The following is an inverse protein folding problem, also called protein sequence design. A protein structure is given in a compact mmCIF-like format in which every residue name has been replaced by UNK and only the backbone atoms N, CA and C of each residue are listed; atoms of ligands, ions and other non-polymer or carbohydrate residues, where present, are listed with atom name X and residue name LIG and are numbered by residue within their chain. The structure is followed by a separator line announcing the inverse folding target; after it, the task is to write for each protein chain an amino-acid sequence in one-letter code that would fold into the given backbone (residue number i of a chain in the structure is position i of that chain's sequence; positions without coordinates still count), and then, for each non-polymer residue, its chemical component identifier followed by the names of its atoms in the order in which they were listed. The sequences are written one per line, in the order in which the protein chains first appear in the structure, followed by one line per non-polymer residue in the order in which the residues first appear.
data_IF_443420690429
#
_entry.id   IF_443420690429
#
_cell.length_a   1.000
_cell.length_b   1.000
_cell.length_c   1.000
_cell.angle_alpha   90.00
_cell.angle_beta   90.00
_cell.angle_gamma   90.00
#
_symmetry.space_group_name_H-M   'P 1'
#
loop_
_entity.id
_entity.type
_entity.pdbx_description
1 polymer ?
#
# COMPACT_ATOMS: atom_id res chain seq x y z
N UNK A 1 -51.00 11.31 14.14
CA UNK A 1 -50.26 10.52 15.22
C UNK A 1 -50.12 8.92 14.60
N UNK A 2 -50.16 9.29 13.07
CA UNK A 2 -50.73 7.40 12.87
C UNK A 2 -49.58 6.92 11.70
N UNK A 3 -48.24 7.70 11.09
CA UNK A 3 -47.16 6.75 10.81
C UNK A 3 -46.05 6.14 11.28
N UNK A 4 -46.28 6.29 12.65
CA UNK A 4 -45.15 5.96 13.47
C UNK A 4 -45.25 3.81 13.70
N UNK A 5 -46.75 4.23 13.70
CA UNK A 5 -47.20 2.83 14.76
C UNK A 5 -47.19 1.72 13.59
N UNK A 6 -47.12 2.09 11.87
CA UNK A 6 -46.92 1.31 10.49
C UNK A 6 -45.83 0.82 9.90
N UNK A 7 -44.66 1.78 10.43
CA UNK A 7 -43.47 1.35 10.61
C UNK A 7 -42.72 0.62 11.46
N UNK A 8 -43.11 0.60 12.80
CA UNK A 8 -43.12 -0.26 13.57
C UNK A 8 -43.62 -2.23 13.03
N UNK A 9 -44.39 -2.09 12.14
CA UNK A 9 -44.65 -3.20 11.58
C UNK A 9 -44.57 -3.61 10.66
N UNK A 10 -43.93 -3.03 9.85
CA UNK A 10 -43.09 -3.22 8.28
C UNK A 10 -41.64 -3.55 8.86
N UNK A 11 -41.12 -3.47 9.81
CA UNK A 11 -40.16 -4.10 10.93
C UNK A 11 -39.93 -5.65 10.83
N UNK A 12 -41.17 -5.51 11.64
CA UNK A 12 -41.57 -6.93 12.01
C UNK A 12 -41.85 -8.28 10.66
N UNK A 13 -42.57 -7.88 9.67
CA UNK A 13 -42.34 -8.68 8.71
C UNK A 13 -41.25 -8.89 8.27
N UNK A 14 -40.50 -8.31 7.48
CA UNK A 14 -39.01 -8.68 7.00
C UNK A 14 -37.77 -8.79 7.98
N UNK A 15 -37.43 -9.34 8.73
CA UNK A 15 -36.56 -9.35 9.78
C UNK A 15 -35.35 -9.52 8.64
N UNK A 16 -35.01 -10.04 7.90
CA UNK A 16 -34.05 -10.58 6.67
C UNK A 16 -33.33 -9.80 6.13
N UNK A 17 -34.17 -9.03 5.86
CA UNK A 17 -34.17 -7.54 4.56
C UNK A 17 -33.32 -6.28 5.62
N UNK A 18 -33.41 -6.15 6.72
CA UNK A 18 -33.09 -5.28 7.86
C UNK A 18 -32.00 -5.82 8.99
N UNK A 19 -31.57 -7.22 8.76
CA UNK A 19 -30.71 -7.90 9.33
C UNK A 19 -29.18 -7.34 9.05
N UNK A 20 -29.32 -6.67 7.74
CA UNK A 20 -27.45 -6.34 7.14
C UNK A 20 -26.89 -5.15 7.21
N UNK A 21 -27.63 -4.47 8.11
CA UNK A 21 -26.82 -3.01 8.50
C UNK A 21 -26.34 -2.91 9.42
N UNK A 22 -24.98 -3.47 9.43
CA UNK A 22 -24.05 -3.08 10.31
C UNK A 22 -23.31 -1.69 10.36
N UNK A 23 -23.63 -0.92 11.42
CA UNK A 23 -22.90 0.58 11.19
C UNK A 23 -21.30 0.85 11.45
N UNK A 24 -20.34 1.45 10.37
CA UNK A 24 -19.33 0.78 10.32
C UNK A 24 -18.52 1.35 8.84
N UNK A 25 -17.04 1.46 8.88
CA UNK A 25 -16.49 2.00 8.27
C UNK A 25 -16.34 0.69 7.10
N UNK A 26 -16.96 0.77 5.83
CA UNK A 26 -17.22 -0.37 5.09
C UNK A 26 -15.85 -1.34 4.64
N UNK A 27 -14.92 -0.05 4.19
CA UNK A 27 -13.74 -0.59 3.67
C UNK A 27 -12.72 -0.99 4.61
N UNK A 28 -12.83 -0.40 5.90
CA UNK A 28 -11.78 -1.07 7.06
C UNK A 28 -12.67 -2.53 7.40
N UNK A 29 -13.62 -2.48 7.40
CA UNK A 29 -14.45 -4.45 7.75
C UNK A 29 -14.00 -4.96 6.63
N UNK A 30 -13.86 -4.66 5.56
CA UNK A 30 -13.45 -5.49 4.28
C UNK A 30 -12.59 -5.79 4.41
N UNK A 31 -11.43 -4.99 4.36
CA UNK A 31 -9.97 -5.48 4.71
C UNK A 31 -9.57 -6.29 6.07
N UNK A 32 -10.36 -6.16 7.02
CA UNK A 32 -10.41 -6.87 8.61
C UNK A 32 -10.97 -8.33 8.00
N UNK A 33 -12.16 -8.47 7.51
CA UNK A 33 -12.76 -9.94 7.13
C UNK A 33 -11.95 -10.62 5.77
N UNK A 34 -11.38 -10.08 4.78
CA UNK A 34 -10.56 -10.70 3.54
C UNK A 34 -9.28 -11.11 3.55
N UNK A 35 -8.31 -10.67 5.44
CA UNK A 35 -7.12 -10.79 5.43
C UNK A 35 -6.17 -10.53 4.98
N UNK A 36 -6.13 -9.42 4.38
CA UNK A 36 -4.48 -8.52 3.83
C UNK A 36 -3.61 -8.80 4.83
N UNK A 37 -3.37 -9.03 5.53
CA UNK A 37 -2.38 -9.56 6.87
C UNK A 37 -1.37 -10.64 6.73
N UNK A 38 -1.62 -11.09 5.24
CA UNK A 38 -0.09 -12.23 4.70
C UNK A 38 0.33 -11.69 3.97
N UNK A 39 0.87 -10.14 3.94
CA UNK A 39 1.81 -9.82 2.93
C UNK A 39 2.82 -9.46 3.79
N UNK A 40 2.79 -9.03 5.38
CA UNK A 40 3.52 -8.49 6.24
C UNK A 40 3.45 -9.79 7.26
N UNK A 41 5.03 -9.68 8.28
CA UNK A 41 4.70 -10.33 9.39
C UNK A 41 3.77 -9.53 10.50
N UNK A 42 2.80 -9.82 11.31
CA UNK A 42 1.77 -9.03 12.03
C UNK A 42 0.68 -8.32 10.97
N UNK A 43 -0.71 -8.86 11.11
CA UNK A 43 -1.55 -7.95 10.63
C UNK A 43 -1.48 -6.30 10.99
N UNK A 44 -0.50 -5.69 9.98
CA UNK A 44 0.07 -4.28 10.71
C UNK A 44 -0.96 -3.24 10.27
N UNK A 45 -1.23 -2.88 11.29
CA UNK A 45 -2.80 -1.77 11.73
C UNK A 45 -2.35 -1.03 10.63
N UNK A 46 -1.22 -0.21 10.30
CA UNK A 46 -0.62 0.62 9.60
C UNK A 46 -0.78 0.72 8.12
N UNK A 47 -0.78 -1.19 7.83
CA UNK A 47 -1.20 -1.07 6.02
C UNK A 47 -2.90 -1.07 5.84
N UNK A 48 -3.32 -1.38 7.01
CA UNK A 48 -4.75 -1.03 6.73
C UNK A 48 -4.98 0.20 6.37
N UNK A 49 -4.64 0.89 7.42
CA UNK A 49 -4.56 2.79 7.59
C UNK A 49 -4.03 2.96 6.04
N UNK A 50 -3.39 2.62 5.34
CA UNK A 50 -2.17 2.44 4.52
C UNK A 50 -3.52 2.83 3.32
N UNK A 51 -4.11 1.37 3.00
CA UNK A 51 -4.78 1.01 1.87
C UNK A 51 -5.92 1.80 2.03
N UNK A 52 -6.95 2.12 3.22
CA UNK A 52 -7.78 2.71 3.43
C UNK A 52 -7.47 4.44 3.36
N UNK A 53 -6.58 4.34 3.23
CA UNK A 53 -6.05 6.18 3.01
C UNK A 53 -6.24 6.43 1.95
N UNK A 54 -5.48 4.89 0.61
CA UNK A 54 -5.60 5.06 -0.52
C UNK A 54 -6.71 5.16 -1.39
N UNK A 55 -7.52 4.45 -1.29
CA UNK A 55 -8.85 4.04 -0.98
C UNK A 55 -10.04 5.25 -1.10
N UNK A 56 -9.48 5.71 0.14
CA UNK A 56 -11.01 6.23 0.52
C UNK A 56 -11.97 5.09 0.99
N UNK A 57 -13.05 5.98 1.67
CA UNK A 57 -14.01 4.70 2.47
C UNK A 57 -15.29 5.72 2.93
N UNK A 58 -16.42 4.91 2.49
CA UNK A 58 -17.72 4.74 2.98
C UNK A 58 -18.35 4.32 4.22
N UNK A 59 -18.79 4.93 5.47
CA UNK A 59 -18.96 5.54 6.56
C UNK A 59 -20.85 5.01 6.02
N UNK A 60 -20.92 3.80 6.85
CA UNK A 60 -22.90 3.79 7.58
C UNK A 60 -22.98 4.32 9.18
N UNK A 61 -23.98 4.81 9.17
CA UNK A 61 -24.07 5.46 10.44
C UNK A 61 -26.03 4.80 10.61
N UNK A 62 -26.49 4.10 11.92
CA UNK A 62 -27.75 3.90 12.59
C UNK A 62 -28.09 5.46 12.52
N UNK A 63 -29.24 5.38 12.45
CA UNK A 63 -30.82 6.83 12.41
C UNK A 63 -29.84 7.29 14.54
N UNK A 64 -29.91 6.29 15.21
CA UNK A 64 -29.61 5.98 16.61
C UNK A 64 -28.68 6.63 17.39
N UNK A 65 -27.22 6.39 16.27
CA UNK A 65 -25.64 7.39 16.44
C UNK A 65 -25.42 8.04 15.43
N UNK A 66 -26.41 9.11 15.38
CA UNK A 66 -26.41 10.12 14.40
C UNK A 66 -25.00 10.76 14.67
N UNK A 67 -24.55 10.84 15.89
CA UNK A 67 -22.94 11.52 16.44
C UNK A 67 -21.93 10.77 15.10
N UNK A 68 -21.74 9.68 14.62
CA UNK A 68 -20.75 9.03 13.77
C UNK A 68 -20.89 9.95 12.64
N UNK A 69 -21.95 10.43 12.30
CA UNK A 69 -22.09 10.84 10.94
C UNK A 69 -23.08 12.69 10.87
N UNK A 70 -22.06 13.70 11.70
CA UNK A 70 -22.79 14.99 12.14
C UNK A 70 -21.78 15.61 11.01
N UNK A 71 -21.43 15.38 10.10
CA UNK A 71 -20.66 16.40 9.14
C UNK A 71 -20.54 15.51 7.46
N UNK A 72 -21.42 15.99 6.30
CA UNK A 72 -21.40 15.78 5.32
C UNK A 72 -22.44 14.37 5.10
N UNK A 73 -22.71 13.87 5.71
CA UNK A 73 -23.32 12.49 5.63
C UNK A 73 -25.14 12.80 5.04
N UNK A 74 -25.33 11.79 3.99
CA UNK A 74 -26.75 11.35 3.02
C UNK A 74 -27.31 10.95 3.65
N UNK A 75 -28.61 10.77 3.52
CA UNK A 75 -29.72 10.12 3.33
C UNK A 75 -29.87 9.65 2.24
N UNK A 76 -29.64 7.98 2.32
CA UNK A 76 -29.86 7.02 0.74
C UNK A 76 -31.44 7.20 0.76
N UNK A 77 -31.63 7.34 -0.97
CA UNK A 77 -32.90 7.43 -1.60
C UNK A 77 -34.05 6.21 -1.36
N UNK A 78 -32.96 5.26 -1.27
CA UNK A 78 -33.59 3.59 -0.97
C UNK A 78 -34.60 3.43 0.31
N UNK A 79 -33.61 3.72 1.19
CA UNK A 79 -34.01 3.92 2.80
C UNK A 79 -34.03 5.14 3.14
N UNK A 80 -34.66 6.18 3.69
CA UNK A 80 -35.01 7.61 4.08
C UNK A 80 -34.78 6.99 5.38
N UNK A 81 -34.44 8.11 6.74
CA UNK A 81 -34.31 7.97 8.04
C UNK A 81 -34.25 6.50 8.56
N UNK A 82 -33.35 5.17 7.57
CA UNK A 82 -33.28 4.42 8.27
C UNK A 82 -31.32 4.22 8.41
N UNK A 83 -30.81 5.25 7.36
CA UNK A 83 -29.08 5.33 7.62
C UNK A 83 -28.32 6.37 7.09
N UNK A 84 -27.71 6.69 7.55
CA UNK A 84 -26.69 8.24 7.16
C UNK A 84 -25.75 7.20 6.16
N UNK A 85 -25.21 7.73 5.37
CA UNK A 85 -23.95 7.39 4.37
C UNK A 85 -23.33 8.57 4.94
N UNK A 86 -21.46 8.70 4.78
CA UNK A 86 -20.36 9.74 4.84
C UNK A 86 -19.53 8.88 4.00
N UNK A 87 -18.89 9.64 2.93
CA UNK A 87 -17.88 9.18 2.26
C UNK A 87 -16.73 9.77 2.61
N UNK A 88 -15.54 9.28 3.09
CA UNK A 88 -14.36 9.62 3.29
C UNK A 88 -13.52 9.89 1.57
N UNK A 89 -12.76 11.26 1.39
CA UNK A 89 -12.15 10.87 0.35
C UNK A 89 -10.90 10.52 0.71
N UNK A 90 -10.25 9.50 -0.49
CA UNK A 90 -8.98 9.40 -0.39
C UNK A 90 -7.99 10.47 -0.43
N UNK A 91 -6.90 9.92 0.51
CA UNK A 91 -5.88 11.02 0.89
C UNK A 91 -4.07 10.91 0.51
N UNK A 92 -4.04 9.69 -0.03
CA UNK A 92 -2.66 9.10 -0.05
C UNK A 92 -3.11 8.68 -1.54
N UNK A 93 -1.80 8.48 -2.35
CA UNK A 93 -1.24 7.86 -3.53
C UNK A 93 -0.39 7.20 -3.62
N UNK A 94 -0.30 6.55 -4.70
CA UNK A 94 1.01 5.34 -4.90
C UNK A 94 2.16 5.65 -4.44
N UNK A 95 2.97 6.73 -4.92
CA UNK A 95 3.71 7.17 -4.39
C UNK A 95 4.09 7.06 -2.55
N UNK A 96 3.04 7.60 -2.09
CA UNK A 96 3.03 7.26 -0.12
C UNK A 96 3.20 5.97 0.21
N UNK A 97 2.53 5.25 -0.53
CA UNK A 97 2.66 3.79 -0.32
C UNK A 97 4.19 3.27 -0.58
N UNK A 98 4.62 3.79 -1.61
CA UNK A 98 6.10 3.26 -2.06
C UNK A 98 6.96 3.63 -1.21
N UNK A 99 7.09 5.44 -1.16
CA UNK A 99 7.68 6.01 -0.55
C UNK A 99 7.58 6.39 0.48
N UNK A 100 6.63 6.29 1.16
CA UNK A 100 6.32 7.03 2.67
C UNK A 100 6.27 8.44 2.77
N UNK A 101 6.98 8.76 3.82
CA UNK A 101 6.73 10.33 4.01
C UNK A 101 8.28 10.98 3.15
N UNK A 102 8.90 10.05 2.05
CA UNK A 102 10.33 10.28 2.03
C UNK A 102 11.40 10.18 2.87
N UNK A 103 11.35 10.69 3.94
CA UNK A 103 12.82 11.16 4.66
C UNK A 103 12.14 11.92 6.06
N UNK A 104 11.13 11.90 5.99
CA UNK A 104 10.38 12.42 7.23
C UNK A 104 10.36 14.09 7.08
N UNK A 105 10.45 14.43 6.17
CA UNK A 105 10.31 15.67 5.32
C UNK A 105 9.20 16.50 4.79
N UNK A 106 8.21 15.37 4.68
CA UNK A 106 6.75 15.46 4.31
C UNK A 106 5.73 15.14 5.28
N UNK A 107 4.68 16.05 5.41
CA UNK A 107 3.59 15.39 6.53
C UNK A 107 2.90 15.07 5.69
N UNK A 108 2.31 13.35 5.81
CA UNK A 108 1.16 12.77 4.95
C UNK A 108 -0.20 12.68 5.95
N UNK A 109 -1.30 13.27 4.92
CA UNK A 109 -2.68 13.02 5.72
C UNK A 109 -3.03 11.15 5.67
N UNK A 110 -3.30 11.26 6.73
CA UNK A 110 -4.42 9.63 6.69
C UNK A 110 -5.34 9.88 7.26
N UNK A 111 -6.54 8.60 6.94
CA UNK A 111 -7.59 7.92 7.36
C UNK A 111 -7.30 7.43 8.95
N UNK A 112 -7.27 8.36 9.73
CA UNK A 112 -7.03 7.80 11.62
C UNK A 112 -8.90 7.05 11.48
N UNK A 113 -8.80 6.22 12.10
CA UNK A 113 -10.31 5.63 12.77
C UNK A 113 -9.86 6.05 14.39
N UNK A 114 -10.94 6.29 15.21
CA UNK A 114 -10.81 6.58 16.52
C UNK A 114 -11.26 5.04 17.30
N UNK A 115 -12.05 3.88 16.76
CA UNK A 115 -12.35 2.96 17.30
C UNK A 115 -11.65 1.74 16.21
N UNK A 116 -10.83 0.90 16.61
CA UNK A 116 -10.29 0.08 16.09
C UNK A 116 -11.30 -1.05 15.36
N UNK A 117 -12.30 -1.62 15.78
CA UNK A 117 -13.22 -2.22 15.27
C UNK A 117 -14.40 -2.01 14.47
N UNK A 118 -14.87 -1.13 14.62
CA UNK A 118 -15.71 -0.33 13.19
C UNK A 118 -15.59 0.80 12.67
N UNK A 119 -14.52 1.61 13.43
CA UNK A 119 -14.02 2.79 12.43
C UNK A 119 -14.88 4.19 12.03
N UNK A 120 -15.80 4.18 12.75
CA UNK A 120 -16.99 4.82 12.71
C UNK A 120 -17.13 6.41 13.00
N UNK A 121 -16.03 6.86 13.56
CA UNK A 121 -15.13 8.13 13.56
C UNK A 121 -14.00 8.37 12.30
N UNK A 122 -13.87 7.58 11.08
CA UNK A 122 -13.00 8.17 10.71
C UNK A 122 -13.09 9.92 10.17
N UNK A 123 -11.39 10.18 10.59
CA UNK A 123 -11.61 11.69 10.45
C UNK A 123 -9.90 11.50 9.38
N UNK A 124 -9.84 12.49 8.28
CA UNK A 124 -8.48 13.26 7.95
C UNK A 124 -7.54 13.62 9.26
N UNK A 125 -6.45 12.75 9.45
CA UNK A 125 -5.49 13.78 10.31
C UNK A 125 -4.05 13.47 9.89
N UNK A 126 -3.14 14.71 10.30
CA UNK A 126 -1.84 14.72 9.60
C UNK A 126 -1.09 13.07 10.44
N UNK A 127 -0.34 12.05 9.67
CA UNK A 127 0.75 11.11 10.53
C UNK A 127 1.11 11.33 11.71
N UNK A 128 0.94 11.17 12.60
CA UNK A 128 1.98 10.97 13.90
C UNK A 128 3.42 10.32 14.05
N UNK A 129 3.76 9.24 13.36
CA UNK A 129 4.59 8.49 13.23
C UNK A 129 4.76 8.70 11.75
N UNK A 130 6.20 8.41 12.23
CA UNK A 130 7.08 8.56 10.64
C UNK A 130 6.63 7.09 9.49
N UNK A 131 6.12 7.47 8.54
CA UNK A 131 5.72 6.47 7.45
C UNK A 131 7.06 5.95 6.96
N UNK A 132 7.05 4.84 7.06
CA UNK A 132 7.74 3.72 6.26
C UNK A 132 6.98 3.43 5.17
N UNK A 133 7.61 3.87 3.95
CA UNK A 133 7.15 3.08 2.52
C UNK A 133 7.60 2.23 2.36
N UNK A 134 6.81 1.34 1.20
CA UNK A 134 7.22 -0.46 1.20
C UNK A 134 8.38 -0.46 0.65
N UNK A 135 8.45 0.43 -0.45
CA UNK A 135 10.11 0.07 -1.01
C UNK A 135 11.35 0.15 0.48
N UNK A 136 11.13 1.09 1.40
CA UNK A 136 12.10 0.93 2.46
C UNK A 136 12.15 -0.29 3.12
N UNK A 137 10.96 -0.88 3.18
CA UNK A 137 10.70 -2.17 4.08
C UNK A 137 11.30 -3.35 2.86
N UNK A 138 11.12 -3.49 1.81
CA UNK A 138 11.86 -4.24 1.21
C UNK A 138 13.63 -4.11 1.10
N UNK A 139 13.86 -2.57 1.44
CA UNK A 139 15.21 -2.42 1.29
C UNK A 139 16.12 -3.05 2.99
N UNK A 140 15.52 -2.76 3.90
CA UNK A 140 15.58 -3.07 5.58
C UNK A 140 15.72 -4.66 5.24
N UNK A 141 14.57 -5.45 4.28
CA UNK A 141 14.81 -7.05 4.39
C UNK A 141 15.88 -7.43 3.50
N UNK A 142 16.02 -6.72 2.10
CA UNK A 142 17.15 -7.28 1.20
C UNK A 142 18.49 -7.68 1.68
N UNK A 143 18.61 -5.70 2.20
CA UNK A 143 20.17 -5.41 2.43
C UNK A 143 20.42 -5.18 3.68
N UNK A 144 19.00 -5.39 4.90
CA UNK A 144 19.54 -5.61 6.53
C UNK A 144 19.48 -3.59 6.94
N UNK A 145 19.21 -3.53 8.30
CA UNK A 145 19.11 -2.18 8.59
C UNK A 145 20.29 -2.36 9.84
N UNK A 146 21.64 -1.42 9.64
CA UNK A 146 22.06 -2.11 11.01
C UNK A 146 22.08 -0.94 12.05
N UNK A 147 20.79 0.16 12.27
CA UNK A 147 20.85 0.72 12.97
C UNK A 147 20.03 0.10 13.86
N UNK A 148 19.06 -0.74 13.46
CA UNK A 148 17.96 -1.85 14.03
C UNK A 148 18.42 -3.11 13.78
N UNK A 149 19.66 -3.44 13.67
CA UNK A 149 20.41 -4.50 13.70
C UNK A 149 19.72 -5.91 12.94
N UNK A 150 19.05 -5.91 11.93
CA UNK A 150 18.16 -6.32 10.96
C UNK A 150 19.64 -6.50 10.03
N UNK A 151 19.53 -8.10 9.76
CA UNK A 151 20.56 -8.49 8.51
C UNK A 151 19.62 -8.88 7.70
N UNK A 152 20.47 -8.61 6.29
CA UNK A 152 19.44 -8.79 5.04
C UNK A 152 19.60 -9.61 4.68
N UNK A 153 18.70 -10.28 3.77
CA UNK A 153 18.96 -11.61 2.61
C UNK A 153 20.29 -11.50 1.92
N UNK A 154 20.75 -10.05 1.48
CA UNK A 154 22.03 -10.67 0.50
C UNK A 154 22.75 -11.32 1.52
N UNK A 155 23.30 -10.90 2.84
CA UNK A 155 24.40 -10.88 3.55
C UNK A 155 23.94 -12.53 4.05
N UNK A 156 22.21 -12.41 4.36
CA UNK A 156 22.44 -14.26 4.90
C UNK A 156 22.74 -15.48 4.11
N UNK A 157 22.30 -15.01 2.35
CA UNK A 157 22.37 -15.78 1.37
C UNK A 157 24.15 -16.44 1.26
N UNK A 158 24.86 -15.34 1.62
CA UNK A 158 25.85 -15.63 1.40
C UNK A 158 26.81 -16.44 2.60
N UNK A 159 26.11 -16.17 3.81
CA UNK A 159 26.54 -17.06 4.73
C UNK A 159 25.88 -18.63 4.90
N UNK A 160 24.95 -18.85 3.55
CA UNK A 160 24.41 -19.93 3.94
C UNK A 160 23.84 -20.36 4.79
N UNK A 161 23.20 -19.42 5.11
CA UNK A 161 22.25 -19.43 6.88
C UNK A 161 20.64 -20.03 6.33
N UNK A 162 20.59 -21.00 6.85
CA UNK A 162 19.58 -22.15 5.92
C UNK A 162 17.75 -21.85 5.87
N UNK A 163 17.26 -20.87 6.56
CA UNK A 163 15.85 -20.65 6.65
C UNK A 163 15.74 -19.29 6.58
N UNK A 164 14.95 -18.67 5.51
CA UNK A 164 14.76 -17.16 4.70
C UNK A 164 13.93 -16.82 6.03
N UNK A 165 13.66 -15.59 6.79
CA UNK A 165 12.75 -15.36 7.50
C UNK A 165 11.41 -14.76 7.07
N UNK A 166 10.10 -14.95 7.28
CA UNK A 166 9.23 -14.78 6.58
C UNK A 166 8.51 -13.98 5.87
N UNK A 167 9.34 -12.29 5.97
CA UNK A 167 9.34 -11.68 4.88
C UNK A 167 10.37 -11.61 3.73
N UNK A 168 10.93 -12.15 4.10
CA UNK A 168 12.16 -13.25 2.42
C UNK A 168 11.24 -13.58 1.67
N UNK A 169 10.86 -14.39 2.24
CA UNK A 169 9.47 -15.95 2.25
C UNK A 169 8.63 -15.29 1.26
N UNK A 170 7.95 -14.25 1.53
CA UNK A 170 6.81 -13.67 1.18
C UNK A 170 7.33 -12.72 0.12
N UNK A 171 8.34 -11.85 -0.05
CA UNK A 171 8.81 -11.23 -0.74
C UNK A 171 9.24 -12.26 -2.21
N UNK A 172 9.88 -13.31 -1.47
CA UNK A 172 10.04 -13.83 -2.78
C UNK A 172 9.06 -14.86 -3.29
N UNK A 173 7.93 -14.65 -3.25
CA UNK A 173 6.43 -15.74 -3.46
C UNK A 173 6.02 -14.45 -4.63
N UNK A 174 6.04 -13.17 -3.72
CA UNK A 174 5.33 -12.36 -4.87
C UNK A 174 6.31 -11.69 -5.66
N UNK A 175 7.84 -12.12 -6.00
CA UNK A 175 8.54 -11.46 -6.70
C UNK A 175 9.69 -12.44 -6.93
N UNK A 176 9.63 -13.57 -7.85
CA UNK A 176 10.43 -14.25 -7.63
C UNK A 176 11.23 -14.43 -8.85
N UNK A 177 10.73 -13.83 -9.91
CA UNK A 177 12.12 -12.69 -11.19
C UNK A 177 13.11 -12.16 -10.29
N UNK A 178 12.59 -11.15 -9.56
CA UNK A 178 13.37 -9.97 -8.97
C UNK A 178 14.30 -11.00 -8.47
N UNK A 179 14.38 -11.99 -7.37
CA UNK A 179 14.65 -12.65 -6.17
C UNK A 179 16.26 -13.39 -7.64
N UNK A 180 15.43 -14.31 -8.78
CA UNK A 180 16.22 -14.48 -9.33
C UNK A 180 17.44 -14.03 -10.07
N UNK A 181 16.93 -12.30 -10.16
CA UNK A 181 18.20 -11.39 -10.72
C UNK A 181 19.29 -10.95 -9.63
N UNK A 182 18.71 -11.30 -8.09
CA UNK A 182 19.27 -10.59 -6.76
C UNK A 182 20.25 -11.59 -6.54
N UNK A 183 19.97 -13.29 -6.53
CA UNK A 183 20.70 -14.58 -6.49
C UNK A 183 21.93 -14.53 -7.04
N UNK A 184 21.10 -13.70 -8.82
CA UNK A 184 22.85 -13.80 -9.32
C UNK A 184 23.74 -12.98 -9.30
N UNK A 185 23.58 -11.61 -8.64
CA UNK A 185 24.14 -10.54 -8.14
C UNK A 185 24.59 -10.95 -7.08
N UNK A 186 23.92 -11.35 -6.10
CA UNK A 186 24.98 -12.48 -4.65
C UNK A 186 26.07 -13.33 -4.71
N UNK A 187 25.68 -14.13 -6.65
CA UNK A 187 26.89 -14.75 -6.74
C UNK A 187 27.62 -13.80 -6.92
N UNK A 188 27.61 -12.97 -7.91
CA UNK A 188 28.97 -11.90 -8.36
C UNK A 188 29.65 -11.46 -7.28
N UNK A 189 29.28 -10.58 -5.97
CA UNK A 189 29.39 -9.84 -5.10
C UNK A 189 28.49 -9.44 -4.46
N UNK A 190 28.98 -8.98 -3.01
CA UNK A 190 27.46 -8.72 -2.06
C UNK A 190 27.56 -6.87 -2.40
N UNK A 191 28.63 -6.22 -3.03
CA UNK A 191 28.41 -4.36 -3.39
C UNK A 191 27.42 -4.76 -4.88
N UNK A 192 27.91 -5.52 -5.89
CA UNK A 192 26.57 -5.60 -7.09
C UNK A 192 25.29 -5.81 -6.37
N UNK A 193 25.03 -6.95 -5.59
CA UNK A 193 23.60 -7.37 -4.40
C UNK A 193 22.91 -6.31 -4.00
N UNK A 194 24.12 -5.39 -3.44
CA UNK A 194 23.10 -4.19 -2.63
C UNK A 194 23.10 -3.00 -3.90
N UNK A 195 23.71 -3.19 -4.76
CA UNK A 195 22.97 -2.22 -5.61
C UNK A 195 22.03 -2.59 -6.87
N UNK A 196 22.28 -3.86 -7.23
CA UNK A 196 21.01 -4.25 -7.57
C UNK A 196 19.69 -4.42 -6.83
N UNK A 197 19.80 -5.12 -5.60
CA UNK A 197 18.53 -4.79 -4.53
C UNK A 197 17.95 -3.16 -4.55
N UNK A 198 18.93 -2.17 -4.59
CA UNK A 198 18.63 -0.48 -4.10
C UNK A 198 17.36 -0.23 -5.73
N UNK A 199 17.81 -0.98 -6.56
CA UNK A 199 17.12 -0.30 -7.99
C UNK A 199 16.20 -1.80 -8.44
N UNK A 200 15.94 -2.56 -7.62
CA UNK A 200 14.61 -3.78 -7.52
C UNK A 200 13.71 -3.19 -6.78
N UNK A 201 14.03 -2.90 -5.45
CA UNK A 201 13.31 -2.37 -4.15
C UNK A 201 12.28 -1.64 -4.69
N UNK A 202 12.39 -0.55 -5.62
CA UNK A 202 11.14 0.23 -5.60
C UNK A 202 10.30 -0.41 -7.31
N UNK A 203 10.63 -1.23 -7.74
CA UNK A 203 9.99 -2.00 -8.76
C UNK A 203 9.49 -3.06 -8.10
N UNK A 204 10.07 -3.90 -7.39
CA UNK A 204 9.04 -4.41 -6.17
C UNK A 204 8.26 -3.75 -5.68
N UNK A 205 8.62 -2.61 -4.68
CA UNK A 205 7.56 -1.87 -3.81
C UNK A 205 5.87 -1.37 -4.78
N UNK A 206 6.25 -1.10 -6.08
CA UNK A 206 5.23 -0.75 -6.95
C UNK A 206 4.20 -2.06 -7.61
N UNK A 207 4.85 -3.12 -7.84
CA UNK A 207 4.40 -4.42 -8.49
C UNK A 207 3.55 -4.99 -7.38
N UNK A 208 3.73 -5.00 -5.59
CA UNK A 208 3.41 -5.48 -4.55
C UNK A 208 1.95 -4.62 -4.28
N UNK A 209 2.22 -3.55 -4.33
CA UNK A 209 0.95 -2.51 -4.08
C UNK A 209 0.15 -2.47 -4.95
N UNK A 210 0.45 -2.58 -6.10
CA UNK A 210 -0.93 -2.93 -7.13
C UNK A 210 -1.41 -4.45 -6.89
N UNK A 211 -0.81 -5.27 -6.77
CA UNK A 211 -1.07 -6.55 -6.37
C UNK A 211 -2.25 -6.72 -4.98
N UNK A 212 -1.38 -6.03 -4.52
CA UNK A 212 -2.69 -5.55 -2.89
C UNK A 212 -3.97 -4.73 -3.29
N UNK A 213 -3.64 -3.73 -3.68
CA UNK A 213 -4.56 -3.18 -4.13
C UNK A 213 -5.97 -3.64 -5.18
N UNK A 214 -5.01 -4.48 -5.92
CA UNK A 214 -5.75 -5.18 -6.88
C UNK A 214 -6.69 -6.84 -5.80
N UNK A 215 -6.26 -7.01 -4.83
CA UNK A 215 -7.13 -8.21 -4.43
C UNK A 215 -7.99 -7.16 -3.54
N UNK A 216 -7.53 -6.27 -2.86
CA UNK A 216 -8.51 -5.44 -2.15
C UNK A 216 -10.08 -4.87 -2.80
N UNK A 217 -9.42 -4.14 -4.12
CA UNK A 217 -10.13 -3.80 -5.03
C UNK A 217 -11.63 -5.00 -5.04
N UNK A 218 -10.69 -5.76 -5.54
CA UNK A 218 -11.78 -7.27 -5.54
C UNK A 218 -12.77 -7.75 -4.57
N UNK A 219 -11.91 -7.36 -3.99
CA UNK A 219 -12.69 -7.85 -2.71
C UNK A 219 -14.16 -6.53 -2.08
N UNK A 220 -13.75 -5.14 -2.17
CA UNK A 220 -14.62 -4.41 -2.59
C UNK A 220 -16.20 -4.98 -3.30
N UNK A 221 -15.80 -5.18 -4.54
CA UNK A 221 -17.04 -5.43 -5.79
C UNK A 221 -17.88 -6.50 -5.23
N UNK A 222 -17.48 -7.64 -4.57
CA UNK A 222 -17.74 -8.64 -4.25
C UNK A 222 -18.65 -8.41 -2.78
N UNK A 223 -17.90 -7.55 -2.10
CA UNK A 223 -18.66 -6.71 -0.66
C UNK A 223 -19.87 -6.09 -1.29
N UNK A 224 -19.57 -5.05 -1.94
CA UNK A 224 -20.66 -4.44 -2.64
C UNK A 224 -22.03 -4.81 -2.89
N UNK A 225 -21.75 -6.79 -3.29
CA UNK A 225 -23.33 -6.89 -3.81
C UNK A 225 -24.06 -7.40 -2.20
N UNK A 226 -23.64 -7.45 -1.38
CA UNK A 226 -24.10 -7.49 0.24
C UNK A 226 -24.55 -6.32 0.55
N UNK A 227 -24.33 -5.46 0.24
CA UNK A 227 -24.86 -3.76 0.80
C UNK A 227 -26.44 -3.11 0.57
N UNK A 228 -26.62 -2.56 0.90
CA UNK A 228 -27.89 -2.02 0.51
C UNK A 228 -27.75 -0.71 -1.03
N UNK A 229 -28.51 -0.63 -2.22
CA UNK A 229 -28.06 -0.21 -2.96
C UNK A 229 -26.81 1.14 -3.52
N UNK A 230 -27.47 2.02 -2.23
CA UNK A 230 -26.75 3.04 -2.28
C UNK A 230 -25.61 3.53 -1.65
N UNK A 231 -25.47 2.24 -0.79
CA UNK A 231 -23.54 2.26 -0.14
C UNK A 231 -23.21 1.27 -1.21
N UNK A 232 -23.94 0.41 -2.37
CA UNK A 232 -23.25 -0.45 -3.12
C UNK A 232 -22.65 0.69 -4.08
N UNK A 233 -23.31 1.47 -4.63
CA UNK A 233 -22.93 2.62 -5.74
C UNK A 233 -21.77 3.24 -5.04
N UNK A 234 -22.26 3.78 -4.18
CA UNK A 234 -20.68 4.62 -3.34
C UNK A 234 -19.65 4.02 -3.27
N UNK A 235 -19.19 2.23 -3.21
CA UNK A 235 -18.48 1.91 -2.72
C UNK A 235 -18.01 1.53 -3.81
N UNK A 236 -18.76 1.26 -5.13
CA UNK A 236 -18.35 0.50 -6.48
C UNK A 236 -17.59 2.09 -7.20
N UNK A 237 -18.07 2.98 -7.08
CA UNK A 237 -17.45 4.17 -7.53
C UNK A 237 -15.98 5.12 -6.65
N UNK A 238 -15.96 4.67 -5.40
CA UNK A 238 -14.51 4.69 -4.63
C UNK A 238 -13.75 3.49 -5.41
N UNK A 239 -14.14 2.24 -5.45
CA UNK A 239 -12.68 1.44 -6.06
C UNK A 239 -13.64 1.61 -7.89
N UNK A 240 -13.70 2.32 -8.56
CA UNK A 240 -13.57 2.87 -9.65
C UNK A 240 -12.51 4.08 -9.78
N UNK A 241 -12.59 4.94 -8.89
CA UNK A 241 -11.56 6.21 -8.59
C UNK A 241 -10.13 6.03 -8.54
N UNK A 242 -10.38 4.55 -7.25
CA UNK A 242 -9.20 4.19 -6.89
C UNK A 242 -8.28 3.44 -8.30
N UNK A 243 -9.24 2.83 -9.16
CA UNK A 243 -8.65 2.10 -10.29
C UNK A 243 -7.90 2.91 -11.20
N UNK A 244 -8.96 4.09 -11.44
CA UNK A 244 -8.53 4.98 -12.56
C UNK A 244 -7.18 6.15 -11.83
N UNK A 245 -7.00 5.89 -10.60
CA UNK A 245 -5.80 6.86 -9.73
C UNK A 245 -4.50 5.56 -9.74
N UNK A 246 -4.85 4.66 -9.60
CA UNK A 246 -3.75 4.11 -9.65
C UNK A 246 -3.14 3.79 -11.31
N UNK A 247 -3.76 3.75 -12.28
CA UNK A 247 -2.80 3.53 -13.47
C UNK A 247 -2.71 5.17 -14.21
N UNK A 248 -2.89 6.15 -13.51
CA UNK A 248 -2.62 7.39 -13.85
C UNK A 248 -1.10 7.93 -13.11
N UNK A 249 -1.27 7.21 -11.99
CA UNK A 249 -0.34 7.34 -10.75
C UNK A 249 1.46 6.45 -11.12
N UNK A 250 0.94 5.33 -11.70
CA UNK A 250 1.76 4.21 -12.04
C UNK A 250 2.60 4.50 -13.53
N UNK A 251 1.59 5.39 -14.28
CA UNK A 251 2.66 6.06 -15.41
C UNK A 251 3.83 6.87 -15.46
N UNK A 252 3.36 7.71 -14.10
CA UNK A 252 4.57 8.72 -13.94
C UNK A 252 5.54 7.75 -12.69
N UNK A 253 5.53 6.43 -12.51
CA UNK A 253 6.12 5.95 -11.69
C UNK A 253 7.59 5.18 -12.61
N UNK A 254 6.70 4.35 -13.57
CA UNK A 254 7.68 4.40 -15.10
C UNK A 254 8.28 4.59 -15.55
N UNK A 255 7.51 5.98 -16.04
CA UNK A 255 8.63 7.22 -16.66
C UNK A 255 9.66 7.19 -15.69
N UNK A 256 10.18 7.74 -14.64
CA UNK A 256 11.05 7.33 -13.53
C UNK A 256 11.80 6.24 -13.60
N UNK A 257 11.54 4.67 -13.71
CA UNK A 257 12.57 3.48 -13.88
C UNK A 257 12.87 3.94 -15.14
N UNK A 258 11.90 4.15 -16.45
CA UNK A 258 12.61 4.29 -17.73
C UNK A 258 13.98 5.14 -17.91
N UNK A 259 13.76 6.42 -17.22
CA UNK A 259 14.75 7.36 -16.95
C UNK A 259 16.22 6.69 -16.08
N UNK A 260 15.96 6.13 -14.87
CA UNK A 260 16.93 5.17 -13.90
C UNK A 260 17.84 4.47 -14.96
N UNK A 261 17.11 3.73 -15.61
CA UNK A 261 17.10 2.74 -16.63
C UNK A 261 18.27 3.24 -17.81
N UNK A 262 17.96 3.90 -18.18
CA UNK A 262 19.09 4.78 -19.54
C UNK A 262 19.77 5.54 -18.58
N UNK A 263 19.97 6.01 -17.50
CA UNK A 263 21.02 6.46 -16.41
C UNK A 263 22.05 5.17 -16.79
N UNK A 264 21.42 4.08 -16.02
CA UNK A 264 22.58 3.10 -15.84
C UNK A 264 22.98 2.03 -16.85
N UNK A 265 22.37 2.15 -18.14
CA UNK A 265 22.91 2.01 -19.18
C UNK A 265 23.80 2.53 -20.13
N UNK A 266 23.61 3.96 -19.90
CA UNK A 266 24.51 5.46 -20.07
C UNK A 266 25.91 4.88 -19.35
N UNK A 267 25.68 4.91 -17.89
CA UNK A 267 26.66 4.72 -17.10
C UNK A 267 27.47 3.40 -17.61
N UNK A 268 26.89 1.98 -18.11
CA UNK A 268 27.70 0.88 -18.66
C UNK A 268 28.04 0.90 -19.28
N UNK A 269 27.50 1.83 -20.44
CA UNK A 269 28.52 2.18 -22.14
C UNK A 269 30.02 3.39 -21.51
N UNK A 270 29.54 3.98 -20.66
CA UNK A 270 30.70 4.77 -20.38
C UNK A 270 31.81 4.12 -19.80
N UNK A 271 31.56 2.90 -18.85
CA UNK A 271 32.51 2.26 -18.23
C UNK A 271 33.20 1.48 -19.31
N UNK A 272 32.31 0.80 -19.94
CA UNK A 272 32.80 0.27 -21.48
C UNK A 272 33.86 1.11 -22.48
N UNK A 273 33.36 2.27 -22.36
CA UNK A 273 34.18 3.10 -23.04
C UNK A 273 35.31 3.94 -22.78
N UNK A 274 35.25 4.22 -21.25
CA UNK A 274 36.80 4.75 -20.07
C UNK A 274 37.74 3.70 -20.88
N UNK A 275 38.56 4.17 -21.18
CA UNK A 275 40.29 3.84 -21.60
C UNK A 275 40.40 3.06 -20.21
N UNK A 276 41.02 1.89 -20.20
CA UNK A 276 41.46 1.11 -19.22
C UNK A 276 42.80 1.97 -18.46
N UNK A 277 42.84 2.55 -17.53
CA UNK A 277 44.22 3.44 -17.22
C UNK A 277 45.39 1.83 -17.68
N UNK A 278 46.47 1.97 -18.46
CA UNK A 278 47.21 0.80 -18.80
C UNK A 278 48.16 1.19 -17.73
N UNK A 279 47.93 0.69 -16.33
CA UNK A 279 48.97 0.47 -14.96
C UNK A 279 50.12 -0.38 -15.14
N UNK A 280 50.40 -0.71 -16.53
CA UNK A 280 51.69 -0.75 -17.29
C UNK A 280 52.84 -0.24 -17.43
N UNK A 281 52.00 1.04 -17.79
CA UNK A 281 53.09 2.14 -18.24
C UNK A 281 54.01 2.52 -17.14
N UNK A 282 54.62 1.98 -16.40
CA UNK A 282 56.37 2.64 -15.78
C UNK A 282 55.98 4.11 -15.89
N UNK A 283 56.42 4.50 -14.85
CA UNK A 283 56.77 6.17 -14.65
C UNK A 283 57.76 6.95 -15.81
N UNK A 284 56.93 7.58 -16.68
CA UNK A 284 57.87 8.32 -17.98
C UNK A 284 58.99 9.29 -17.06
N UNK A 285 60.37 9.16 -16.99
CA UNK A 285 61.21 9.55 -16.45
C UNK A 285 61.67 11.56 -17.35
N UNK A 286 61.40 11.95 -16.31
CA UNK A 286 61.26 13.50 -16.57
C UNK A 286 62.55 13.66 -17.65
N UNK A 287 63.16 14.54 -18.33
CA UNK A 287 63.95 14.48 -18.91
C UNK A 287 64.85 15.70 -17.92
N UNK A 288 65.99 15.67 -17.93
CA UNK A 288 66.77 16.35 -16.92
C UNK A 288 67.75 17.15 -18.33
N UNK A 289 67.46 18.45 -17.78
CA UNK A 289 68.19 19.89 -18.33
C UNK A 289 69.35 19.51 -19.92
#
# INVERSE_FOLDING_TARGET
MGQGIQRGRARAERPDEFARIEPGNIVWRLLKERGVGQWFDDSDEALLIDIQSFLGTVIVCAPNDASACADGATEPEDRPGETRVRQVPAVLGLDDLVHGDGDGTRTVSIIQCDDRDTCLRARIAESQSERVGLRRSILDTLIGNPQRGVVGYVQRARLAQAEGTPSELALRSNAPSQFGVLDQAIDINEHTAITVAEVLAESMAVEMVEAVLATVLDAIRQGASQLGAAESAQLLRLAEEATLRLQQQRSGIDARFASRARTLDGLGLTIRLAPTPDLRAGPIAAPGR
#
